data_IF_664939939922
#
_entry.id   IF_664939939922
#
_cell.length_a   1.000
_cell.length_b   1.000
_cell.length_c   1.000
_cell.angle_alpha   90.00
_cell.angle_beta   90.00
_cell.angle_gamma   90.00
#
_symmetry.space_group_name_H-M   'P 1'
#
loop_
_entity.id
_entity.type
_entity.pdbx_description
1 polymer ?
#
# COMPACT_ATOMS: atom_id res chain seq x y z
N UNK A 1 6.85 -0.34 -21.15
CA UNK A 1 7.09 0.56 -19.47
C UNK A 1 7.87 -0.45 -19.15
N UNK A 2 8.83 -0.29 -18.53
CA UNK A 2 9.66 -1.43 -17.04
C UNK A 2 9.02 -0.82 -15.82
N UNK A 3 8.63 -1.88 -15.25
CA UNK A 3 8.44 -2.34 -13.81
C UNK A 3 9.54 -2.87 -12.72
N UNK A 4 10.13 -2.14 -12.04
CA UNK A 4 11.04 -2.40 -10.48
C UNK A 4 10.77 -4.02 -10.05
N UNK A 5 9.26 -3.91 -10.35
CA UNK A 5 8.90 -5.34 -9.78
C UNK A 5 7.93 -5.96 -10.70
N UNK A 6 8.53 -7.46 -10.82
CA UNK A 6 7.73 -8.29 -11.65
C UNK A 6 6.41 -9.28 -10.98
N UNK A 7 5.45 -9.62 -11.95
CA UNK A 7 4.74 -10.35 -11.25
C UNK A 7 4.78 -11.65 -10.59
N UNK A 8 6.47 -12.39 -11.02
CA UNK A 8 6.62 -13.35 -10.84
C UNK A 8 7.39 -13.38 -9.28
N UNK A 9 7.86 -12.28 -9.19
CA UNK A 9 8.14 -11.86 -7.50
C UNK A 9 7.18 -11.69 -6.24
N UNK A 10 6.38 -10.95 -7.00
CA UNK A 10 4.73 -10.60 -6.16
C UNK A 10 4.60 -11.97 -5.50
N UNK A 11 4.22 -13.32 -7.11
CA UNK A 11 3.59 -13.93 -6.78
C UNK A 11 4.32 -15.19 -5.84
N UNK A 12 5.76 -15.27 -5.61
CA UNK A 12 6.72 -16.03 -5.22
C UNK A 12 6.32 -15.54 -3.67
N UNK A 13 6.55 -14.22 -3.58
CA UNK A 13 6.01 -13.96 -2.10
C UNK A 13 4.85 -13.86 -1.23
N UNK A 14 3.74 -13.62 -1.98
CA UNK A 14 2.88 -13.62 -1.68
C UNK A 14 1.63 -14.96 -1.93
N UNK A 15 2.26 -15.81 -2.95
CA UNK A 15 1.68 -16.85 -3.50
C UNK A 15 0.11 -16.25 -4.44
N UNK A 16 -0.17 -17.54 -5.25
CA UNK A 16 -0.98 -17.03 -6.07
C UNK A 16 -2.48 -16.59 -5.48
N UNK A 17 -3.14 -17.10 -4.10
CA UNK A 17 -4.41 -16.08 -3.51
C UNK A 17 -4.07 -14.87 -2.98
N UNK A 18 -2.66 -14.43 -2.82
CA UNK A 18 -2.29 -13.06 -1.95
C UNK A 18 -1.83 -12.51 -2.79
N UNK A 19 -2.86 -12.12 -4.24
CA UNK A 19 -2.60 -11.01 -5.21
C UNK A 19 -3.39 -10.98 -5.90
N UNK A 20 -4.35 -9.38 -6.17
CA UNK A 20 -5.35 -8.79 -6.75
C UNK A 20 -5.05 -8.10 -7.88
N UNK A 21 -5.92 -8.95 -8.81
CA UNK A 21 -5.61 -8.16 -10.33
C UNK A 21 -6.89 -7.59 -10.67
N UNK A 22 -6.43 -6.10 -11.20
CA UNK A 22 -7.47 -5.49 -11.71
C UNK A 22 -7.75 -5.31 -13.35
N UNK A 23 -8.68 -5.84 -13.93
CA UNK A 23 -9.02 -5.71 -15.04
C UNK A 23 -9.18 -3.96 -15.78
N UNK A 24 -8.07 -3.76 -16.70
CA UNK A 24 -8.47 -2.51 -17.37
C UNK A 24 -9.58 -2.59 -18.25
N UNK A 25 -10.51 -1.32 -17.91
CA UNK A 25 -11.69 -1.32 -18.57
C UNK A 25 -11.69 0.23 -18.98
N UNK A 26 -11.88 0.56 -20.32
CA UNK A 26 -12.18 2.08 -20.52
C UNK A 26 -13.49 2.54 -20.67
N UNK A 27 -13.44 3.10 -19.11
CA UNK A 27 -15.14 3.39 -18.47
C UNK A 27 -14.86 4.98 -17.91
N UNK A 28 -15.83 5.96 -18.78
CA UNK A 28 -15.52 7.18 -18.03
C UNK A 28 -15.53 7.50 -16.85
N UNK A 29 -15.78 6.57 -15.88
CA UNK A 29 -15.82 6.83 -14.51
C UNK A 29 -14.32 6.60 -13.70
N UNK A 30 -14.03 5.73 -14.30
CA UNK A 30 -13.42 4.50 -13.74
C UNK A 30 -11.49 4.70 -14.65
N UNK A 31 -11.35 5.79 -14.31
CA UNK A 31 -9.99 6.59 -14.94
C UNK A 31 -8.84 6.41 -13.74
N UNK A 32 -7.52 5.82 -13.91
CA UNK A 32 -6.48 5.77 -13.04
C UNK A 32 -5.86 6.38 -14.33
N UNK A 33 -4.57 6.68 -13.76
CA UNK A 33 -3.33 7.17 -14.52
C UNK A 33 -3.20 5.39 -15.59
N UNK A 34 -2.44 5.94 -16.81
CA UNK A 34 -2.20 4.73 -17.57
C UNK A 34 -1.05 3.62 -17.04
N UNK A 35 -0.24 3.89 -16.47
CA UNK A 35 1.01 3.52 -15.35
C UNK A 35 0.50 2.58 -14.66
N UNK A 36 -0.33 3.13 -13.47
CA UNK A 36 -1.04 2.43 -12.39
C UNK A 36 -2.12 1.46 -13.04
N UNK A 37 -2.89 1.86 -14.10
CA UNK A 37 -3.89 0.78 -14.91
C UNK A 37 -3.39 -0.28 -15.08
N UNK A 38 -1.87 0.06 -15.92
CA UNK A 38 -1.19 -1.28 -16.64
C UNK A 38 -0.39 -2.17 -15.40
N UNK A 39 0.13 -1.65 -14.12
CA UNK A 39 0.25 -2.15 -13.37
C UNK A 39 -0.47 -3.21 -12.57
N UNK A 40 -1.28 -2.72 -11.91
CA UNK A 40 -2.40 -2.99 -11.05
C UNK A 40 -3.01 -4.41 -12.30
N UNK A 41 -3.19 -4.43 -13.46
CA UNK A 41 -3.43 -5.18 -14.56
C UNK A 41 -2.54 -6.47 -14.44
N UNK A 42 -1.00 -6.04 -14.63
CA UNK A 42 -0.09 -7.13 -15.24
C UNK A 42 0.71 -8.22 -13.63
N UNK A 43 0.92 -6.67 -12.81
CA UNK A 43 1.32 -7.10 -11.44
C UNK A 43 0.59 -7.58 -10.56
N UNK A 44 -0.52 -6.94 -10.37
CA UNK A 44 -1.70 -7.16 -9.18
C UNK A 44 -1.08 -5.91 -7.73
N UNK A 45 -1.90 -6.16 -6.82
CA UNK A 45 -1.75 -5.69 -5.56
C UNK A 45 -1.96 -6.77 -4.91
N UNK A 46 -1.00 -6.52 -3.84
CA UNK A 46 -0.72 -7.92 -2.57
C UNK A 46 -2.07 -7.99 -1.66
N UNK A 47 -2.09 -9.29 -1.28
CA UNK A 47 -3.72 -9.42 -0.49
C UNK A 47 -3.05 -10.11 0.85
N UNK A 48 -2.51 -9.41 2.03
CA UNK A 48 -1.77 -10.57 3.10
C UNK A 48 -1.97 -10.23 4.09
N UNK A 49 -1.36 -10.54 5.19
CA UNK A 49 -1.71 -10.15 6.95
C UNK A 49 -1.52 -8.33 7.00
N UNK A 50 -0.42 -8.17 6.72
CA UNK A 50 -0.13 -6.64 7.15
C UNK A 50 -0.63 -5.53 6.40
N UNK A 51 -0.88 -5.84 5.12
CA UNK A 51 -1.80 -5.10 3.70
C UNK A 51 -3.03 -6.06 3.15
N UNK A 52 -4.04 -5.49 3.66
CA UNK A 52 -5.35 -6.43 3.56
C UNK A 52 -5.58 -5.47 2.52
N UNK A 53 -5.74 -6.09 1.04
CA UNK A 53 -6.38 -5.56 0.06
C UNK A 53 -8.19 -4.98 0.04
N UNK A 54 -8.60 -3.78 -0.50
CA UNK A 54 -9.77 -3.52 -0.64
C UNK A 54 -10.79 -4.97 -1.29
N UNK A 55 -10.30 -5.53 -1.90
CA UNK A 55 -10.96 -6.95 -2.18
C UNK A 55 -11.44 -8.18 -1.48
N UNK A 56 -10.60 -7.97 -0.25
CA UNK A 56 -10.63 -8.97 0.75
C UNK A 56 -11.40 -8.26 1.77
N UNK A 57 -11.53 -7.08 1.86
CA UNK A 57 -12.64 -6.37 2.32
C UNK A 57 -13.89 -6.25 2.59
N UNK A 58 -14.55 -5.77 2.85
CA UNK A 58 -16.35 -6.50 2.35
C UNK A 58 -16.47 -5.67 1.06
N UNK A 59 -16.81 -6.54 0.44
CA UNK A 59 -17.35 -6.74 -1.26
C UNK A 59 -18.41 -5.64 -1.41
N UNK A 60 -19.07 -5.57 -0.34
CA UNK A 60 -20.20 -4.69 -0.70
C UNK A 60 -19.62 -2.87 0.16
N UNK A 61 -18.62 -2.47 0.39
CA UNK A 61 -18.12 -1.45 0.61
C UNK A 61 -17.61 -0.56 -1.03
N UNK A 62 -17.70 0.58 -0.53
CA UNK A 62 -17.57 1.59 -2.28
C UNK A 62 -15.51 1.48 -2.16
N UNK A 63 -15.23 1.36 -3.00
CA UNK A 63 -13.52 2.12 -3.71
C UNK A 63 -13.70 3.68 -3.70
N UNK A 64 -14.69 4.10 -3.82
CA UNK A 64 -14.87 5.43 -3.44
C UNK A 64 -14.38 6.04 -1.99
N UNK A 65 -13.24 7.29 -2.12
CA UNK A 65 -12.64 7.57 -1.27
C UNK A 65 -14.04 8.65 0.12
N UNK A 66 -14.53 8.93 -1.06
CA UNK A 66 -16.26 10.08 -0.33
C UNK A 66 -17.06 8.87 0.48
N UNK A 67 -17.56 8.14 -0.41
CA UNK A 67 -18.71 6.66 0.07
C UNK A 67 -17.70 5.92 1.05
N UNK A 68 -16.53 5.61 0.94
CA UNK A 68 -15.86 5.13 2.59
C UNK A 68 -16.29 6.09 3.78
N UNK A 69 -16.04 7.00 3.52
CA UNK A 69 -15.61 7.90 4.81
C UNK A 69 -16.88 8.54 5.14
N UNK A 70 -18.04 8.37 4.25
CA UNK A 70 -19.49 9.08 4.39
C UNK A 70 -20.25 9.15 6.05
N UNK A 71 -19.77 7.98 6.93
CA UNK A 71 -20.44 7.80 8.19
C UNK A 71 -19.14 8.33 9.15
N UNK A 72 -17.76 8.72 9.11
CA UNK A 72 -16.50 8.65 9.64
C UNK A 72 -16.21 10.35 9.67
N UNK A 73 -16.39 11.24 8.78
CA UNK A 73 -15.77 12.98 8.77
C UNK A 73 -16.30 13.25 7.53
N UNK A 74 -15.80 14.55 7.26
CA UNK A 74 -15.91 15.26 6.23
C UNK A 74 -14.32 14.60 5.65
N UNK A 75 -14.87 13.99 4.01
CA UNK A 75 -14.17 14.29 2.88
C UNK A 75 -13.74 15.66 2.46
N UNK A 76 -12.15 16.21 2.40
CA UNK A 76 -11.88 16.85 1.67
C UNK A 76 -12.25 17.10 -0.01
N UNK A 77 -12.59 17.98 -0.47
CA UNK A 77 -12.76 17.76 -1.73
C UNK A 77 -12.18 17.22 -3.51
N UNK A 78 -10.25 17.82 -2.67
CA UNK A 78 -9.31 17.36 -3.21
C UNK A 78 -9.20 16.16 -3.64
N UNK A 79 -9.90 15.44 -2.19
CA UNK A 79 -10.08 13.77 -1.80
C UNK A 79 -10.70 13.38 -2.59
N UNK A 80 -11.86 13.63 -3.23
CA UNK A 80 -13.35 12.60 -3.11
C UNK A 80 -13.41 12.09 -3.46
N UNK A 81 -12.71 11.75 -4.79
CA UNK A 81 -12.58 10.49 -5.88
C UNK A 81 -11.57 10.07 -5.87
N UNK A 82 -10.74 9.90 -4.90
CA UNK A 82 -9.70 8.85 -4.74
C UNK A 82 -10.51 7.68 -4.47
N UNK A 83 -9.02 6.59 -4.53
CA UNK A 83 -9.86 4.97 -4.38
C UNK A 83 -9.05 4.27 -3.39
N UNK A 84 -9.84 3.87 -2.68
CA UNK A 84 -9.41 3.09 -1.62
C UNK A 84 -8.88 1.39 -1.77
N UNK A 85 -7.38 1.63 -1.82
CA UNK A 85 -6.36 0.32 -2.47
C UNK A 85 -6.72 -0.73 -0.90
N UNK A 86 -6.67 -0.25 0.43
CA UNK A 86 -6.73 -1.36 0.99
C UNK A 86 -6.81 -1.30 2.64
N UNK A 87 -5.93 -1.37 3.81
CA UNK A 87 -5.69 -1.46 5.22
C UNK A 87 -4.53 -1.86 5.05
N UNK A 88 -3.46 -1.09 5.60
CA UNK A 88 -1.58 -1.39 5.85
C UNK A 88 -2.21 -1.06 7.35
N UNK A 89 -1.73 -2.17 7.90
CA UNK A 89 -1.21 -2.00 9.77
C UNK A 89 -2.45 -1.10 10.39
N UNK A 90 -4.08 -1.48 9.77
CA UNK A 90 -5.12 -0.89 10.56
C UNK A 90 -5.60 0.50 9.90
N UNK A 91 -4.17 1.23 8.84
CA UNK A 91 -4.64 2.08 8.44
C UNK A 91 -5.04 2.25 6.92
N UNK A 92 -5.68 3.12 6.74
CA UNK A 92 -6.73 3.07 5.10
C UNK A 92 -5.31 3.86 4.43
N UNK A 93 -5.19 2.81 3.17
CA UNK A 93 -4.24 3.49 2.09
C UNK A 93 -5.35 4.02 0.93
N UNK A 94 -5.24 5.29 0.27
CA UNK A 94 -6.35 5.60 -0.74
C UNK A 94 -5.20 5.76 -2.10
N UNK A 95 -5.81 6.25 -3.27
CA UNK A 95 -5.16 6.18 -4.47
C UNK A 95 -5.63 7.18 -5.03
N UNK A 96 -4.48 8.05 -5.42
CA UNK A 96 -5.51 9.34 -6.54
C UNK A 96 -4.98 9.15 -7.54
N UNK A 97 -5.81 8.99 -8.34
CA UNK A 97 -6.00 8.62 -9.77
C UNK A 97 -5.32 9.04 -10.60
N UNK A 98 -5.39 10.33 -10.84
CA UNK A 98 -4.70 11.33 -11.50
C UNK A 98 -3.39 11.23 -11.38
N UNK A 99 -2.73 11.62 -10.26
CA UNK A 99 -1.21 11.55 -10.22
C UNK A 99 -0.45 10.08 -10.21
N UNK A 100 -1.29 9.01 -9.60
CA UNK A 100 -1.06 7.59 -9.23
C UNK A 100 -0.73 7.50 -7.65
N UNK A 101 -0.36 8.51 -6.96
CA UNK A 101 0.62 9.00 -5.30
C UNK A 101 -0.61 7.95 -4.77
N UNK A 102 0.09 7.39 -3.82
CA UNK A 102 -0.97 6.60 -2.70
C UNK A 102 -0.77 7.15 -1.36
N UNK A 103 -1.82 7.92 -0.78
CA UNK A 103 -1.83 8.35 0.55
C UNK A 103 -2.25 7.26 1.91
N UNK A 104 -1.40 7.48 2.94
CA UNK A 104 -2.31 6.99 4.47
C UNK A 104 -3.00 8.33 4.52
N UNK A 105 -4.15 7.46 5.43
CA UNK A 105 -5.13 8.74 5.79
C UNK A 105 -5.16 8.02 7.68
N UNK A 106 -5.74 9.37 7.92
CA UNK A 106 -5.46 9.81 9.97
C UNK A 106 -6.87 10.22 9.93
N UNK A 107 -7.74 10.13 10.93
CA UNK A 107 -8.99 10.57 11.48
C UNK A 107 -8.36 12.11 12.29
N UNK A 108 -8.28 13.57 11.64
CA UNK A 108 -8.55 14.47 12.05
C UNK A 108 -9.93 15.24 12.54
N UNK A 109 -9.38 16.45 13.59
CA UNK A 109 -10.41 16.63 13.96
C UNK A 109 -11.62 17.40 13.51
N UNK A 110 -11.59 17.88 12.40
CA UNK A 110 -12.53 18.66 11.38
C UNK A 110 -12.60 17.90 9.98
N UNK A 111 -11.47 17.63 9.88
CA UNK A 111 -11.48 16.57 8.56
C UNK A 111 -10.40 15.39 8.30
N UNK A 112 -11.05 14.22 7.13
CA UNK A 112 -9.74 13.49 7.07
C UNK A 112 -8.29 14.53 6.63
N UNK A 113 -7.21 13.57 7.14
CA UNK A 113 -5.82 14.26 6.88
C UNK A 113 -5.37 12.94 6.00
N UNK A 114 -4.85 13.54 5.30
CA UNK A 114 -3.94 12.34 4.10
C UNK A 114 -2.81 12.82 4.00
N UNK A 115 -1.87 11.88 4.15
CA UNK A 115 -0.26 12.31 3.32
C UNK A 115 0.35 11.23 2.75
N UNK A 116 1.31 11.07 1.65
CA UNK A 116 1.80 11.02 1.00
C UNK A 116 2.46 9.98 1.66
N UNK A 117 2.26 8.48 1.02
CA UNK A 117 3.18 7.52 1.62
C UNK A 117 3.94 6.89 0.50
N UNK A 118 3.56 6.47 -0.95
CA UNK A 118 4.23 6.32 -1.98
C UNK A 118 4.05 6.94 -3.06
N UNK A 119 5.05 7.48 -3.71
CA UNK A 119 5.19 8.29 -5.12
C UNK A 119 3.96 7.30 -6.62
N UNK A 120 3.83 5.81 -5.89
CA UNK A 120 2.77 5.30 -7.38
C UNK A 120 2.49 4.30 -6.80
N UNK A 121 1.99 2.99 -6.91
CA UNK A 121 1.62 1.78 -6.87
C UNK A 121 2.46 0.69 -6.58
N UNK A 122 3.58 0.86 -7.52
CA UNK A 122 4.70 0.14 -7.87
C UNK A 122 5.23 0.35 -6.74
N UNK A 123 5.86 1.53 -5.92
CA UNK A 123 6.61 1.56 -4.71
C UNK A 123 5.95 0.92 -3.51
N UNK A 124 4.56 1.16 -3.60
CA UNK A 124 3.84 0.50 -2.12
C UNK A 124 3.69 -1.14 -2.90
N UNK A 125 3.92 -1.89 -3.73
CA UNK A 125 3.69 -3.43 -3.85
C UNK A 125 4.90 -3.57 -3.43
N UNK A 126 6.04 -2.71 -3.94
CA UNK A 126 7.93 -2.71 -3.69
C UNK A 126 8.11 -3.29 -2.42
N UNK A 127 7.79 -2.14 -1.35
CA UNK A 127 8.01 -2.18 0.06
C UNK A 127 6.56 -3.05 0.52
N UNK A 128 5.64 -3.30 0.20
CA UNK A 128 5.09 -4.91 0.48
C UNK A 128 5.82 -6.11 0.38
N UNK A 129 6.42 -6.19 -1.00
CA UNK A 129 7.05 -7.02 -1.35
C UNK A 129 8.73 -7.40 -0.39
N UNK A 130 9.23 -6.60 -0.45
CA UNK A 130 10.73 -6.49 0.05
C UNK A 130 10.62 -6.75 2.07
N UNK A 131 9.11 -6.27 2.11
CA UNK A 131 9.37 -6.57 3.78
C UNK A 131 8.46 -7.53 4.31
N UNK A 132 7.69 -8.56 3.39
CA UNK A 132 6.64 -9.90 3.23
C UNK A 132 8.04 -10.60 3.34
N UNK A 133 9.06 -10.58 2.55
CA UNK A 133 10.13 -11.03 1.93
C UNK A 133 10.76 -11.14 3.65
N UNK A 134 10.86 -10.13 3.71
CA UNK A 134 12.36 -10.13 5.02
C UNK A 134 11.67 -11.00 6.18
N UNK A 135 10.16 -10.52 6.51
CA UNK A 135 9.49 -10.77 7.33
C UNK A 135 9.43 -12.89 7.61
N UNK A 136 9.28 -12.96 5.83
CA UNK A 136 8.77 -14.71 6.21
C UNK A 136 10.57 -15.50 6.30
N UNK A 137 11.78 -14.77 6.08
CA UNK A 137 12.83 -14.91 6.52
C UNK A 137 13.69 -14.70 7.90
N UNK A 138 12.72 -14.26 8.46
CA UNK A 138 12.77 -13.76 10.12
C UNK A 138 12.18 -14.82 11.11
N UNK A 139 11.46 -15.28 10.41
CA UNK A 139 10.33 -16.63 10.54
C UNK A 139 11.28 -17.61 11.25
N UNK A 140 11.99 -18.26 10.23
CA UNK A 140 13.37 -19.12 10.03
C UNK A 140 14.21 -18.59 11.25
N UNK A 141 14.90 -17.14 11.21
CA UNK A 141 16.31 -16.58 11.89
C UNK A 141 15.86 -15.31 11.96
N UNK A 142 15.88 -15.10 13.40
CA UNK A 142 15.65 -14.06 14.34
C UNK A 142 17.43 -13.40 14.54
N UNK A 143 18.16 -13.42 13.83
CA UNK A 143 19.54 -12.99 14.01
C UNK A 143 19.41 -11.72 13.74
N UNK A 144 20.58 -10.69 14.10
CA UNK A 144 20.30 -9.35 13.65
C UNK A 144 19.21 -8.54 12.59
N UNK A 145 18.27 -9.24 13.27
CA UNK A 145 16.90 -8.43 13.07
C UNK A 145 16.98 -6.68 12.84
N UNK A 146 17.15 -5.91 13.60
CA UNK A 146 17.88 -4.03 13.50
C UNK A 146 18.53 -4.33 12.61
N UNK A 147 19.71 -5.11 12.69
CA UNK A 147 20.26 -4.54 11.51
C UNK A 147 19.85 -4.78 9.69
N UNK A 148 19.14 -5.85 9.71
CA UNK A 148 18.74 -6.43 8.84
C UNK A 148 17.22 -5.55 8.39
N UNK A 149 16.59 -4.75 9.44
CA UNK A 149 15.51 -3.77 9.18
C UNK A 149 15.94 -2.36 8.85
N UNK A 150 17.34 -2.11 9.06
CA UNK A 150 18.15 -0.75 8.94
C UNK A 150 18.39 -1.48 7.33
N UNK A 151 19.03 -2.10 7.04
CA UNK A 151 19.15 -2.29 5.28
C UNK A 151 18.20 -2.63 4.30
N UNK A 152 16.73 -3.03 4.74
CA UNK A 152 15.58 -2.91 4.09
C UNK A 152 15.08 -1.64 4.00
N UNK A 153 14.83 -0.57 5.17
CA UNK A 153 14.52 0.41 5.24
C UNK A 153 15.52 1.75 3.93
N UNK A 154 16.61 1.45 4.25
CA UNK A 154 17.52 1.96 2.99
C UNK A 154 17.77 1.55 1.61
N UNK A 155 17.24 0.26 1.34
CA UNK A 155 17.05 -0.24 0.10
C UNK A 155 15.13 0.22 -0.41
N UNK A 156 14.95 0.53 0.79
CA UNK A 156 13.12 1.00 0.22
C UNK A 156 13.57 2.92 -0.67
N UNK A 157 14.14 3.68 0.94
CA UNK A 157 14.16 4.74 0.63
C UNK A 157 14.91 5.23 -0.69
N UNK A 158 16.30 4.42 -0.97
CA UNK A 158 16.47 4.51 -2.55
C UNK A 158 15.48 4.51 -3.44
N UNK A 159 14.60 3.76 -3.19
CA UNK A 159 13.72 3.33 -4.54
C UNK A 159 12.81 4.37 -4.64
N UNK A 160 12.07 4.45 -2.80
CA UNK A 160 11.25 5.97 -2.98
C UNK A 160 11.56 6.01 -1.67
N UNK A 161 11.70 7.62 -1.11
CA UNK A 161 12.06 7.87 0.15
C UNK A 161 10.27 8.13 1.10
N UNK A 162 9.44 8.57 0.26
CA UNK A 162 8.16 8.51 1.06
C UNK A 162 7.56 8.08 2.01
N UNK A 163 7.62 6.44 2.16
CA UNK A 163 7.12 5.46 3.17
C UNK A 163 7.86 6.03 4.49
N UNK A 164 9.46 6.22 4.77
CA UNK A 164 10.07 6.57 5.74
C UNK A 164 10.80 8.28 6.05
N UNK A 165 10.12 8.98 4.89
CA UNK A 165 10.26 10.44 5.29
C UNK A 165 10.09 11.50 6.49
N UNK A 166 8.80 10.77 7.40
CA UNK A 166 7.88 11.20 8.25
C UNK A 166 8.50 10.46 9.47
N UNK A 167 8.84 10.20 10.32
CA UNK A 167 9.45 9.59 11.79
C UNK A 167 7.80 8.95 12.30
N UNK A 168 7.04 9.31 12.17
CA UNK A 168 5.60 8.89 12.63
C UNK A 168 4.66 8.05 11.58
N UNK A 169 5.45 8.00 10.33
CA UNK A 169 4.78 6.76 9.17
C UNK A 169 4.29 5.96 9.82
N UNK A 170 3.28 5.20 9.11
CA UNK A 170 2.88 3.82 9.06
C UNK A 170 3.66 2.80 8.90
N UNK A 171 5.05 2.89 8.07
CA UNK A 171 6.14 2.10 7.75
C UNK A 171 6.88 2.22 9.28
N UNK A 172 6.97 3.27 9.46
CA UNK A 172 8.11 3.20 10.82
C UNK A 172 7.15 2.21 12.11
N UNK A 173 5.87 2.56 12.73
CA UNK A 173 5.28 1.74 13.22
C UNK A 173 5.42 0.42 13.14
N UNK A 174 5.27 0.47 11.61
CA UNK A 174 5.10 -1.33 11.41
C UNK A 174 6.29 -2.02 11.56
N UNK A 175 7.50 -1.41 10.92
CA UNK A 175 8.92 -2.28 11.17
C UNK A 175 9.51 -1.66 12.57
N UNK A 176 9.18 -0.87 13.49
CA UNK A 176 8.98 -1.26 14.85
C UNK A 176 8.30 -2.65 15.48
N UNK A 177 6.92 -2.85 15.38
CA UNK A 177 6.31 -4.09 15.82
C UNK A 177 7.19 -4.86 15.26
N UNK A 178 7.68 -4.89 14.40
CA UNK A 178 8.61 -6.20 14.00
C UNK A 178 9.23 -6.64 14.44
N UNK A 179 10.41 -5.27 14.91
CA UNK A 179 11.53 -5.70 15.64
C UNK A 179 11.36 -5.72 17.58
N UNK A 180 10.10 -5.20 17.80
CA UNK A 180 9.86 -5.52 18.81
C UNK A 180 9.17 -7.05 19.02
N UNK A 181 8.54 -8.04 17.96
CA UNK A 181 8.44 -8.86 18.12
C UNK A 181 6.97 -8.98 18.46
N UNK A 182 6.15 -8.00 18.26
CA UNK A 182 4.83 -7.64 18.10
C UNK A 182 3.41 -7.83 16.98
N UNK A 183 3.77 -8.94 16.67
CA UNK A 183 2.92 -9.11 15.15
C UNK A 183 2.79 -11.08 15.24
#
# INVERSE_FOLDING_TARGET
MNFAVTPDEVLTTFGLSGVVYFPRYNAAHNHVNDRTALFLSSVGLPDAEWFMSKASLRATDSINLAEWYSTKGKVPDECRNWLVLGLFAETTLALAPDSGTVYSLGDGETQLVYEPIHRDVESLVYTLTKFESLRQQLADNTEDVEARMDALRAEISEFDPLPFEDDESQWNLALEEVIDGIW
#
